data_IF_167474193884
#
_entry.id   IF_167474193884
#
_cell.length_a   1.000
_cell.length_b   1.000
_cell.length_c   1.000
_cell.angle_alpha   90.00
_cell.angle_beta   90.00
_cell.angle_gamma   90.00
#
_symmetry.space_group_name_H-M   'P 1'
#
loop_
_entity.id
_entity.type
_entity.pdbx_description
1 polymer ?
#
# COMPACT_ATOMS: atom_id res chain seq x y z
N UNK A 1 8.87 8.71 9.81
CA UNK A 1 9.92 8.21 10.98
C UNK A 1 10.24 6.45 10.08
N UNK A 2 11.06 5.86 9.39
CA UNK A 2 11.02 4.48 9.33
C UNK A 2 11.42 3.70 10.51
N UNK A 3 10.25 3.25 10.85
CA UNK A 3 9.95 1.94 11.73
C UNK A 3 11.00 0.60 10.99
N UNK A 4 11.79 -0.11 11.36
CA UNK A 4 12.72 -0.85 10.70
C UNK A 4 11.76 -1.62 9.61
N UNK A 5 11.98 -1.32 8.11
CA UNK A 5 11.58 -2.62 7.43
C UNK A 5 9.97 -2.10 7.04
N UNK A 6 9.26 -0.76 7.49
CA UNK A 6 8.16 -0.55 7.38
C UNK A 6 8.37 0.80 6.34
N UNK A 7 7.72 1.26 5.41
CA UNK A 7 7.71 2.04 4.85
C UNK A 7 6.06 2.72 4.74
N UNK A 8 6.13 3.99 5.09
CA UNK A 8 4.22 4.81 5.45
C UNK A 8 4.80 5.28 4.12
N UNK A 9 3.42 5.59 3.33
CA UNK A 9 3.28 6.33 1.87
C UNK A 9 1.89 6.55 2.55
N UNK A 10 1.69 8.17 2.20
CA UNK A 10 0.23 8.67 2.17
C UNK A 10 -0.05 9.49 1.11
N UNK A 11 -1.53 8.83 0.87
CA UNK A 11 -2.03 8.96 -0.68
C UNK A 11 -3.44 9.71 -0.40
N UNK A 12 -3.93 10.10 0.60
CA UNK A 12 -5.19 10.87 1.16
C UNK A 12 -4.92 11.78 0.05
N UNK A 13 -6.51 12.39 -0.23
CA UNK A 13 -7.02 12.86 -1.29
C UNK A 13 -6.42 12.64 -2.60
N UNK A 14 -5.41 11.81 -2.80
CA UNK A 14 -5.34 11.43 -4.06
C UNK A 14 -6.53 10.48 -4.88
N UNK A 15 -6.21 10.56 -6.39
CA UNK A 15 -6.89 10.20 -7.43
C UNK A 15 -6.17 8.73 -7.29
N UNK A 16 -6.97 7.54 -7.57
CA UNK A 16 -6.79 6.28 -7.60
C UNK A 16 -5.47 6.01 -9.13
N UNK A 17 -5.27 7.17 -10.08
CA UNK A 17 -4.32 6.66 -10.84
C UNK A 17 -3.39 7.75 -10.60
N UNK A 18 -3.33 8.37 -9.27
CA UNK A 18 -2.04 9.37 -8.72
C UNK A 18 -1.48 8.29 -7.54
N UNK A 19 -2.53 7.75 -6.94
CA UNK A 19 -2.43 6.55 -5.99
C UNK A 19 -1.56 5.84 -6.47
N UNK A 20 -1.82 5.24 -7.25
CA UNK A 20 -1.21 3.85 -8.34
C UNK A 20 0.40 4.30 -8.41
N UNK A 21 0.67 5.16 -9.30
CA UNK A 21 1.84 5.71 -9.80
C UNK A 21 2.50 6.11 -8.66
N UNK A 22 2.21 6.30 -7.88
CA UNK A 22 3.27 6.99 -6.45
C UNK A 22 3.27 5.53 -5.69
N UNK A 23 2.17 4.64 -5.38
CA UNK A 23 2.52 3.19 -4.95
C UNK A 23 4.00 2.05 -5.74
N UNK A 24 3.50 2.34 -6.89
CA UNK A 24 4.18 1.62 -7.85
C UNK A 24 6.07 2.37 -7.44
N UNK A 25 5.86 3.25 -8.09
CA UNK A 25 7.73 3.84 -7.59
C UNK A 25 8.67 3.13 -6.15
N UNK A 26 7.35 3.03 -5.17
CA UNK A 26 7.86 3.03 -3.63
C UNK A 26 7.77 1.53 -3.89
N UNK A 27 7.29 0.97 -4.61
CA UNK A 27 7.07 -0.75 -4.68
C UNK A 27 8.90 -0.97 -5.42
N UNK A 28 8.94 -0.09 -6.63
CA UNK A 28 10.12 -0.08 -7.61
C UNK A 28 11.37 -0.09 -6.65
N UNK A 29 11.60 1.21 -5.95
CA UNK A 29 12.45 1.63 -4.98
C UNK A 29 12.48 0.49 -3.63
N UNK A 30 11.50 -0.21 -3.35
CA UNK A 30 11.39 -1.00 -2.16
C UNK A 30 12.51 -2.35 -2.33
N UNK A 31 13.25 -2.42 -0.96
CA UNK A 31 15.07 -3.29 -1.28
C UNK A 31 14.41 -4.41 -0.38
N UNK A 32 15.24 -5.40 -0.75
CA UNK A 32 14.79 -6.41 0.52
C UNK A 32 14.81 -6.59 1.86
N UNK A 33 15.26 -5.09 2.40
CA UNK A 33 14.80 -4.50 4.31
C UNK A 33 13.96 -4.69 4.63
N UNK A 34 12.66 -4.08 3.26
CA UNK A 34 11.47 -3.73 3.57
C UNK A 34 10.49 -4.78 3.35
N UNK A 35 9.77 -4.93 4.58
CA UNK A 35 8.70 -6.24 5.05
C UNK A 35 7.52 -5.37 4.34
N UNK A 36 7.27 -4.29 4.79
CA UNK A 36 5.29 -4.13 4.54
C UNK A 36 6.07 -2.21 3.74
N UNK A 37 4.58 -2.17 3.26
CA UNK A 37 4.48 -0.82 2.84
C UNK A 37 2.92 -0.16 3.61
N UNK A 38 2.73 0.66 4.22
CA UNK A 38 1.62 0.81 4.69
C UNK A 38 1.03 1.82 4.06
N UNK A 39 -0.05 1.89 3.59
CA UNK A 39 -0.97 3.11 2.58
C UNK A 39 -1.79 3.87 3.67
N UNK A 40 -1.82 4.55 3.87
CA UNK A 40 -2.41 5.70 4.63
C UNK A 40 -3.13 6.41 3.11
N UNK A 41 -4.95 6.27 3.18
CA UNK A 41 -5.61 6.67 2.33
C UNK A 41 -6.39 7.24 2.86
N UNK A 42 -6.67 7.21 4.38
CA UNK A 42 -8.10 8.00 5.11
C UNK A 42 -8.82 7.36 4.60
N UNK A 43 -10.35 8.28 5.42
CA UNK A 43 -11.87 7.71 5.51
C UNK A 43 -12.88 8.73 4.85
N UNK A 44 -12.60 9.22 3.38
CA UNK A 44 -13.10 10.35 3.00
C UNK A 44 -13.90 10.55 1.90
N UNK A 45 -14.91 10.42 1.76
CA UNK A 45 -15.53 9.87 0.42
C UNK A 45 -15.60 8.38 -0.73
N UNK A 46 -15.50 7.63 0.34
CA UNK A 46 -15.74 5.89 -0.14
C UNK A 46 -14.47 5.18 0.07
N UNK A 47 -14.49 3.76 -0.27
CA UNK A 47 -13.74 3.25 -0.25
C UNK A 47 -12.66 2.85 -1.78
N UNK A 48 -13.00 3.99 -2.48
CA UNK A 48 -12.08 3.47 -4.18
C UNK A 48 -10.92 3.32 -3.89
N UNK A 49 -10.06 4.16 -2.93
CA UNK A 49 -8.58 3.92 -2.88
C UNK A 49 -8.32 2.66 -2.37
N UNK A 50 -8.96 2.12 -1.37
CA UNK A 50 -9.20 0.92 -0.88
C UNK A 50 -9.35 -0.50 -1.89
N UNK A 51 -10.17 -0.04 -2.41
CA UNK A 51 -10.52 -1.14 -3.92
C UNK A 51 -9.51 -1.24 -4.71
N UNK A 52 -8.96 -0.25 -5.63
CA UNK A 52 -7.82 -0.06 -6.10
C UNK A 52 -6.57 -0.73 -5.49
N UNK A 53 -6.42 -0.32 -3.93
CA UNK A 53 -5.67 -1.14 -3.78
C UNK A 53 -5.50 -2.22 -3.58
N UNK A 54 -7.06 -2.90 -3.21
CA UNK A 54 -7.25 -4.17 -3.48
C UNK A 54 -7.33 -4.86 -4.70
N UNK A 55 -7.71 -4.35 -6.01
CA UNK A 55 -8.08 -4.73 -7.50
C UNK A 55 -6.24 -4.74 -8.12
N UNK A 56 -5.69 -4.13 -7.64
CA UNK A 56 -4.04 -3.80 -8.57
C UNK A 56 -3.00 -4.67 -7.40
N UNK A 57 -3.41 -4.83 -6.66
CA UNK A 57 -2.22 -5.39 -5.41
C UNK A 57 -2.42 -6.60 -4.94
N UNK A 58 -3.49 -7.03 -5.18
CA UNK A 58 -4.16 -8.45 -4.83
C UNK A 58 -4.23 -9.59 -5.75
N UNK A 59 -4.01 -11.05 -5.37
CA UNK A 59 -4.28 -12.30 -6.33
C UNK A 59 -3.20 -11.96 -7.52
N UNK A 60 -2.08 -12.16 -6.80
CA UNK A 60 -0.80 -11.89 -7.69
C UNK A 60 -0.74 -11.27 -8.86
N UNK A 61 -1.45 -10.23 -9.07
CA UNK A 61 -1.20 -9.19 -9.99
C UNK A 61 0.16 -8.32 -9.83
N UNK A 62 0.78 -8.37 -8.60
CA UNK A 62 2.07 -7.58 -7.89
C UNK A 62 2.79 -8.75 -7.68
N UNK A 63 4.27 -8.95 -8.67
CA UNK A 63 4.97 -9.57 -8.37
C UNK A 63 5.84 -9.20 -7.07
N UNK A 64 5.81 -8.38 -5.94
CA UNK A 64 6.47 -7.78 -4.92
C UNK A 64 5.29 -7.87 -3.87
N UNK A 65 4.37 -7.71 -4.08
CA UNK A 65 3.25 -8.05 -2.85
C UNK A 65 2.54 -9.21 -3.07
N UNK A 66 2.65 -10.04 -1.34
CA UNK A 66 2.31 -11.01 -1.29
C UNK A 66 1.03 -11.26 -0.99
N UNK A 67 0.68 -10.25 -0.13
CA UNK A 67 -0.76 -9.73 0.56
C UNK A 67 -0.88 -8.41 1.06
N UNK A 68 -2.40 -7.95 0.60
CA UNK A 68 -3.07 -7.06 0.63
C UNK A 68 -3.86 -6.90 2.19
N UNK A 69 -3.55 -6.39 2.91
CA UNK A 69 -4.49 -6.91 4.34
C UNK A 69 -4.80 -5.29 4.97
N UNK A 70 -6.13 -4.98 5.52
CA UNK A 70 -6.76 -4.21 6.68
C UNK A 70 -5.35 -3.79 7.40
N UNK A 71 -4.80 -2.10 7.70
CA UNK A 71 -4.45 -1.39 8.52
C UNK A 71 -5.32 -1.68 10.45
N UNK A 72 -4.73 -0.83 11.20
CA UNK A 72 -5.30 -0.47 12.52
C UNK A 72 -6.40 0.35 12.56
N UNK A 73 -6.80 0.70 11.31
CA UNK A 73 -8.03 1.37 10.89
C UNK A 73 -8.14 1.40 9.17
N UNK A 74 -10.09 1.78 9.35
CA UNK A 74 -10.62 1.84 8.16
C UNK A 74 -9.37 2.31 6.67
N UNK A 75 -8.95 3.50 7.36
CA UNK A 75 -7.83 4.55 6.49
C UNK A 75 -6.32 4.05 6.28
N UNK A 76 -6.31 2.35 6.24
CA UNK A 76 -4.99 1.87 6.23
C UNK A 76 -5.40 1.08 5.14
N UNK A 77 -3.90 0.71 4.32
CA UNK A 77 -3.99 -0.70 4.04
C UNK A 77 -2.52 -1.37 4.03
N UNK A 78 -2.38 -1.82 4.53
CA UNK A 78 -1.07 -2.68 4.50
C UNK A 78 -0.41 -3.57 3.13
N UNK A 79 0.51 -3.41 2.03
CA UNK A 79 1.12 -4.52 1.17
C UNK A 79 2.28 -5.02 1.93
N UNK A 80 2.03 -5.95 2.21
CA UNK A 80 2.96 -7.27 2.30
C UNK A 80 3.84 -7.76 1.65
N UNK A 81 5.14 -7.14 1.87
CA UNK A 81 6.15 -7.87 0.53
C UNK A 81 6.96 -8.98 0.97
N UNK A 82 6.90 -9.29 2.18
CA UNK A 82 7.57 -10.30 3.03
C UNK A 82 7.11 -10.63 4.52
N UNK A 83 6.98 -12.30 4.30
CA UNK A 83 6.42 -13.13 5.70
C UNK A 83 7.85 -13.13 6.34
N UNK A 84 7.34 -13.25 7.71
CA UNK A 84 8.65 -13.57 8.77
C UNK A 84 8.30 -14.66 8.87
#
# INVERSE_FOLDING_TARGET
>A
MITTGIIEVDIHGMTACEAKNYIDKVLMNANGSVYRIRVIHGFHGGTSLKSMLMDEYSYERSEKVKKVQGGNNLGITELVLREF
#
